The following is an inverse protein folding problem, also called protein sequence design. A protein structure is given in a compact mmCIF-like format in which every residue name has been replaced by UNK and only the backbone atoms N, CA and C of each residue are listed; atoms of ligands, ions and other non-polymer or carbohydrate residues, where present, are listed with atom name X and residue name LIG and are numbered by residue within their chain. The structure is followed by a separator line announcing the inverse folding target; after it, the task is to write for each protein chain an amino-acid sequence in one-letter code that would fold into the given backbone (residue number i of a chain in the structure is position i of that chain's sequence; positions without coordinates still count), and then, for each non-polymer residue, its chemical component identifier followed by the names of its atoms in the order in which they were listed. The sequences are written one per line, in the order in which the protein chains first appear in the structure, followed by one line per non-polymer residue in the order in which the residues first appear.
data_IF_732407101037
#
_entry.id   IF_732407101037
#
_cell.length_a   1.000
_cell.length_b   1.000
_cell.length_c   1.000
_cell.angle_alpha   90.00
_cell.angle_beta   90.00
_cell.angle_gamma   90.00
#
_symmetry.space_group_name_H-M   'P 1'
#
loop_
_entity.id
_entity.type
_entity.pdbx_description
1 polymer ?
#
# COMPACT_ATOMS: atom_id res chain seq x y z
N UNK A 1 -5.71 25.20 9.10
CA UNK A 1 -5.29 24.17 8.54
C UNK A 1 -5.70 23.18 7.94
N UNK A 2 -5.40 22.21 6.80
CA UNK A 2 -5.91 21.69 6.08
C UNK A 2 -6.69 20.29 7.21
N UNK A 3 -5.31 19.71 7.67
CA UNK A 3 -5.46 19.08 8.56
C UNK A 3 -6.38 18.83 10.11
N UNK A 4 -6.55 19.97 10.25
CA UNK A 4 -7.12 20.48 11.32
C UNK A 4 -8.78 20.53 11.13
N UNK A 5 -9.18 20.82 9.05
CA UNK A 5 -10.42 20.88 8.92
C UNK A 5 -10.82 19.29 8.99
N UNK A 6 -9.49 18.17 8.78
CA UNK A 6 -9.73 16.73 8.63
C UNK A 6 -10.16 16.15 9.88
N UNK A 7 -9.30 16.67 10.66
CA UNK A 7 -9.64 15.77 11.87
C UNK A 7 -11.00 16.07 12.54
N UNK A 8 -11.12 17.46 12.49
CA UNK A 8 -12.75 17.69 12.92
C UNK A 8 -13.81 17.00 11.76
N UNK A 9 -13.92 16.77 10.78
CA UNK A 9 -14.46 16.00 9.92
C UNK A 9 -14.56 14.62 10.18
N UNK A 10 -13.29 13.94 10.92
CA UNK A 10 -13.02 12.23 11.62
C UNK A 10 -13.75 12.85 12.53
N UNK A 11 -13.85 13.30 13.86
CA UNK A 11 -14.33 13.12 15.40
C UNK A 11 -16.02 13.66 14.74
N UNK A 12 -16.35 14.39 14.06
CA UNK A 12 -17.93 14.62 13.65
C UNK A 12 -18.62 13.44 13.15
N UNK A 13 -17.51 12.74 12.22
CA UNK A 13 -18.40 11.30 11.52
C UNK A 13 -18.00 9.94 12.64
N UNK A 14 -17.09 10.05 13.52
CA UNK A 14 -16.81 9.51 14.60
C UNK A 14 -18.52 9.52 15.62
N UNK A 15 -18.64 10.60 15.92
CA UNK A 15 -19.70 11.19 17.07
C UNK A 15 -20.97 10.84 16.23
N UNK A 16 -21.16 10.71 15.20
CA UNK A 16 -22.52 10.80 14.71
C UNK A 16 -22.72 9.34 13.99
N UNK A 17 -21.59 8.41 14.51
CA UNK A 17 -21.49 6.57 14.12
C UNK A 17 -21.65 6.78 11.98
N UNK A 18 -21.51 7.66 11.67
CA UNK A 18 -21.49 7.83 10.40
C UNK A 18 -19.84 7.04 9.40
N UNK A 19 -19.77 5.28 9.28
CA UNK A 19 -18.93 4.98 9.09
C UNK A 19 -18.36 5.12 7.56
N UNK A 20 -19.00 6.08 6.58
CA UNK A 20 -18.75 6.13 5.46
C UNK A 20 -18.23 7.35 5.72
N UNK A 21 -18.22 8.28 6.05
CA UNK A 21 -17.47 9.86 5.81
C UNK A 21 -16.32 9.54 7.14
N UNK A 22 -16.37 8.73 8.05
CA UNK A 22 -15.24 7.98 8.95
C UNK A 22 -13.88 7.84 7.81
N UNK A 23 -14.22 6.39 7.41
CA UNK A 23 -13.91 6.10 6.10
C UNK A 23 -12.90 7.49 5.18
N UNK A 24 -13.70 8.08 4.59
CA UNK A 24 -13.74 9.08 4.07
C UNK A 24 -12.19 10.02 4.36
N UNK A 25 -12.56 10.55 5.53
CA UNK A 25 -12.05 11.53 6.48
C UNK A 25 -10.48 10.93 6.53
N UNK A 26 -10.64 9.40 7.09
CA UNK A 26 -9.07 9.07 7.14
C UNK A 26 -8.47 8.38 6.23
N UNK A 27 -9.18 8.04 4.84
CA UNK A 27 -8.59 8.32 3.56
C UNK A 27 -7.35 9.49 3.37
N UNK A 28 -8.66 10.66 3.34
CA UNK A 28 -7.55 12.20 3.08
C UNK A 28 -6.51 12.46 4.22
N UNK A 29 -6.67 11.99 5.34
CA UNK A 29 -5.66 12.05 6.22
C UNK A 29 -4.81 11.32 5.89
N UNK A 30 -4.83 9.70 5.62
CA UNK A 30 -3.74 9.13 5.51
C UNK A 30 -2.85 9.46 4.43
N UNK A 31 -3.40 10.46 2.66
CA UNK A 31 -2.76 10.33 1.62
C UNK A 31 -2.00 12.10 2.38
N UNK A 32 -2.66 12.67 3.05
CA UNK A 32 -2.45 14.22 3.53
C UNK A 32 -0.57 13.73 4.71
N UNK A 33 -0.74 12.70 5.05
CA UNK A 33 0.07 12.55 5.83
C UNK A 33 1.29 11.79 4.93
N UNK A 34 1.18 11.03 4.46
CA UNK A 34 2.17 9.96 3.11
C UNK A 34 2.68 11.29 2.49
N UNK A 35 2.12 12.70 2.22
CA UNK A 35 2.35 13.72 1.39
C UNK A 35 3.45 14.59 2.01
N UNK A 36 3.04 14.28 3.51
CA UNK A 36 3.98 15.03 3.92
C UNK A 36 5.12 14.62 4.81
N UNK A 37 5.72 13.32 4.24
CA UNK A 37 6.42 12.17 5.11
C UNK A 37 6.28 11.84 6.76
N UNK A 38 4.96 12.13 7.00
CA UNK A 38 4.41 11.98 8.26
C UNK A 38 3.86 10.25 8.39
N UNK A 39 5.00 9.46 7.87
CA UNK A 39 4.18 8.29 7.90
C UNK A 39 3.75 7.08 9.03
N UNK A 40 4.15 7.61 10.14
CA UNK A 40 3.38 6.80 10.81
C UNK A 40 2.24 7.07 11.48
N UNK A 41 1.59 8.74 11.34
CA UNK A 41 0.08 8.86 10.97
C UNK A 41 -0.42 8.29 10.18
N UNK A 42 0.34 7.92 8.75
CA UNK A 42 -0.67 7.63 7.56
C UNK A 42 -0.78 6.03 7.97
N UNK A 43 0.46 5.32 8.91
CA UNK A 43 -0.17 3.93 9.37
C UNK A 43 -1.18 3.95 9.51
N UNK A 44 -1.37 4.92 11.01
CA UNK A 44 -2.35 4.91 12.23
C UNK A 44 -3.91 4.99 11.50
N UNK A 45 -3.68 5.74 10.34
CA UNK A 45 -4.98 6.56 9.68
C UNK A 45 -5.46 5.39 8.57
N UNK A 46 -4.70 4.62 8.00
CA UNK A 46 -4.75 3.11 6.89
C UNK A 46 -5.29 2.17 8.02
N UNK A 47 -4.32 2.05 9.53
CA UNK A 47 -4.92 0.82 10.18
C UNK A 47 -6.43 1.22 10.66
N UNK A 48 -6.88 1.80 10.69
CA UNK A 48 -8.20 2.47 11.12
C UNK A 48 -9.01 2.13 9.77
N UNK A 49 -8.46 2.22 8.94
CA UNK A 49 -9.12 2.00 7.52
C UNK A 49 -9.51 0.76 7.27
N UNK A 50 -9.11 -0.14 7.97
CA UNK A 50 -8.65 -1.63 7.45
C UNK A 50 -9.54 -1.96 8.65
N UNK A 51 -9.51 -1.78 10.52
CA UNK A 51 -10.21 -1.87 11.26
C UNK A 51 -11.73 -1.51 10.84
N UNK A 52 -12.16 -0.13 9.97
CA UNK A 52 -13.29 0.28 9.11
C UNK A 52 -13.95 -0.57 8.41
N UNK A 53 -13.47 -0.88 7.53
CA UNK A 53 -13.93 -1.80 6.51
C UNK A 53 -14.41 -3.13 6.98
N UNK A 54 -13.33 -3.85 6.97
CA UNK A 54 -13.68 -4.68 8.01
C UNK A 54 -14.12 -5.97 6.50
N UNK A 55 -13.52 -5.81 5.51
CA UNK A 55 -14.21 -6.94 4.21
C UNK A 55 -12.40 -7.29 3.76
N UNK A 56 -11.60 -8.14 4.45
CA UNK A 56 -10.76 -8.89 3.26
C UNK A 56 -10.99 -9.37 2.07
N UNK A 57 -9.83 -9.49 1.14
CA UNK A 57 -9.64 -10.06 -0.45
C UNK A 57 -10.10 -9.48 -1.32
N UNK A 58 -10.57 -7.79 -1.05
CA UNK A 58 -11.28 -6.99 -2.07
C UNK A 58 -10.74 -6.19 -2.19
N UNK A 59 -10.92 -4.99 -3.52
CA UNK A 59 -9.56 -4.37 -4.05
C UNK A 59 -9.52 -3.03 -3.06
N UNK A 60 -10.66 -2.57 -2.47
CA UNK A 60 -10.29 -1.49 -1.40
C UNK A 60 -9.24 -2.08 -0.36
N UNK A 61 -9.74 -3.06 0.45
CA UNK A 61 -8.73 -3.85 1.03
C UNK A 61 -6.71 -3.62 0.84
N UNK A 62 -7.19 -4.85 -0.51
CA UNK A 62 -5.49 -4.28 -1.06
C UNK A 62 -4.85 -2.84 -1.42
N UNK A 63 -5.82 -1.95 -1.84
CA UNK A 63 -5.18 -0.48 -2.19
C UNK A 63 -4.64 0.26 -0.68
N UNK A 64 -5.45 -0.30 0.64
CA UNK A 64 -5.38 0.11 1.72
C UNK A 64 -3.80 -0.11 2.13
N UNK A 65 -3.69 -1.87 2.28
CA UNK A 65 -2.09 -2.44 2.63
C UNK A 65 -1.39 -1.85 1.91
N UNK A 66 -1.48 -2.01 0.14
CA UNK A 66 -0.21 -1.14 -0.49
C UNK A 66 0.27 0.09 0.57
N UNK A 67 -0.86 1.38 0.63
CA UNK A 67 -0.37 2.33 1.21
C UNK A 67 -0.05 2.01 2.61
N UNK A 68 -0.16 0.75 3.50
CA UNK A 68 0.39 0.75 4.30
C UNK A 68 1.89 0.62 4.43
N UNK A 69 2.22 -0.33 3.24
CA UNK A 69 3.37 -0.65 2.37
C UNK A 69 4.30 0.49 2.32
N UNK A 70 3.82 1.45 1.58
CA UNK A 70 4.57 2.74 0.97
C UNK A 70 4.50 3.42 2.44
N UNK A 71 3.82 3.70 3.55
CA UNK A 71 4.56 4.39 4.01
C UNK A 71 5.40 3.51 5.59
N UNK A 72 5.13 2.12 5.69
CA UNK A 72 6.60 1.60 6.00
C UNK A 72 7.81 1.54 5.45
N UNK A 73 8.06 1.72 3.96
CA UNK A 73 8.73 2.08 2.99
C UNK A 73 9.39 3.20 2.84
N UNK A 74 9.06 4.57 3.65
CA UNK A 74 9.25 5.84 3.77
C UNK A 74 9.99 5.72 5.34
N UNK A 75 9.77 4.40 5.81
CA UNK A 75 10.27 4.63 7.30
C UNK A 75 11.64 3.87 7.72
N UNK A 76 12.05 3.56 6.21
CA UNK A 76 12.89 2.21 5.95
C UNK A 76 12.85 0.79 6.71
N UNK A 77 11.84 1.06 6.85
CA UNK A 77 11.25 -0.63 7.70
C UNK A 77 10.88 -1.62 6.19
N UNK A 78 11.58 -1.98 5.47
CA UNK A 78 11.28 -3.31 4.33
C UNK A 78 10.85 -4.28 4.87
N UNK A 79 10.92 -4.85 5.92
CA UNK A 79 10.13 -6.31 6.27
C UNK A 79 8.52 -5.96 6.41
N UNK A 80 8.85 -4.93 7.23
CA UNK A 80 7.09 -4.56 7.20
C UNK A 80 6.32 -3.73 5.99
N UNK A 81 7.42 -2.97 5.28
CA UNK A 81 6.86 -2.67 3.79
C UNK A 81 6.51 -4.11 2.86
N UNK A 82 7.32 -5.11 2.93
CA UNK A 82 7.14 -6.16 1.64
C UNK A 82 5.87 -7.18 2.74
N UNK A 83 5.53 -6.76 3.46
CA UNK A 83 4.50 -8.18 4.00
C UNK A 83 3.15 -7.33 4.01
N UNK A 84 3.40 -6.10 4.00
CA UNK A 84 1.47 -5.60 3.63
C UNK A 84 1.61 -5.01 1.83
N UNK A 85 3.00 -5.04 1.04
CA UNK A 85 2.92 -5.28 0.13
C UNK A 85 2.80 -6.60 -0.38
N UNK A 86 3.44 -7.89 0.07
CA UNK A 86 3.05 -9.01 -0.40
C UNK A 86 1.07 -9.72 -0.14
N UNK A 87 0.56 -8.71 1.10
CA UNK A 87 -1.14 -8.97 1.24
C UNK A 87 -1.68 -7.95 -0.07
N UNK A 88 -1.01 -7.28 -0.85
CA UNK A 88 -2.23 -6.74 -1.97
C UNK A 88 -1.47 -7.10 -3.16
N UNK A 89 -0.90 -8.12 -3.32
CA UNK A 89 -0.39 -8.76 -4.33
C UNK A 89 -1.13 -9.95 -4.02
N UNK A 90 -1.49 -10.55 -3.11
CA UNK A 90 -2.29 -12.20 -3.00
C UNK A 90 -3.98 -11.56 -3.02
N UNK A 91 -3.79 -10.28 -2.77
CA UNK A 91 -5.78 -10.15 -2.63
C UNK A 91 -5.68 -10.11 -4.24
N UNK A 92 -4.62 -9.15 -4.89
CA UNK A 92 -5.12 -8.89 -6.78
C UNK A 92 -4.91 -10.55 -7.26
N UNK A 93 -3.92 -11.37 -6.88
CA UNK A 93 -4.35 -12.86 -7.24
C UNK A 93 -5.53 -13.63 -7.23
N UNK A 94 -5.95 -13.41 -6.13
CA UNK A 94 -7.68 -14.34 -5.93
C UNK A 94 -8.68 -13.03 -6.37
N UNK A 95 -8.87 -12.48 -6.70
CA UNK A 95 -9.62 -11.76 -7.38
C UNK A 95 -10.36 -12.55 -8.48
N UNK A 96 -11.66 -12.82 -8.85
CA UNK A 96 -12.49 -13.19 -9.70
C UNK A 96 -12.27 -13.05 -11.05
N UNK A 97 -12.36 -11.90 -11.23
CA UNK A 97 -11.45 -10.83 -12.45
C UNK A 97 -10.05 -10.23 -12.78
N UNK A 98 -9.63 -10.89 -13.70
CA UNK A 98 -8.24 -10.76 -13.29
C UNK A 98 -8.14 -9.14 -13.48
N UNK A 99 -6.99 -8.72 -12.96
CA UNK A 99 -6.94 -6.78 -12.83
C UNK A 99 -5.11 -6.85 -13.05
N UNK A 100 -4.56 -6.87 -14.46
CA UNK A 100 -3.59 -7.11 -14.81
C UNK A 100 -2.68 -5.98 -14.21
N UNK A 101 -3.20 -4.84 -14.62
CA UNK A 101 -2.92 -3.87 -14.51
C UNK A 101 -2.76 -3.64 -12.64
N UNK A 102 -3.55 -3.62 -11.85
CA UNK A 102 -3.35 -4.22 -10.21
C UNK A 102 -2.23 -5.13 -9.92
N UNK A 103 -2.08 -6.12 -11.12
CA UNK A 103 -0.99 -7.29 -10.89
C UNK A 103 0.64 -6.67 -11.35
N UNK A 104 0.67 -6.43 -11.98
CA UNK A 104 1.61 -5.36 -12.73
C UNK A 104 2.46 -4.39 -11.34
N UNK A 105 1.35 -3.39 -10.96
CA UNK A 105 1.13 -2.73 -10.21
C UNK A 105 2.06 -3.43 -8.49
N UNK A 106 1.35 -4.32 -8.33
CA UNK A 106 1.80 -5.03 -6.99
C UNK A 106 3.51 -6.13 -7.07
N UNK A 107 3.79 -6.39 -8.07
CA UNK A 107 4.97 -6.51 -8.61
C UNK A 107 6.11 -5.75 -8.88
N UNK A 108 6.30 -4.46 -9.34
CA UNK A 108 6.51 -3.41 -9.66
C UNK A 108 6.81 -2.67 -7.94
N UNK A 109 6.04 -2.98 -7.04
CA UNK A 109 5.39 -2.14 -6.03
C UNK A 109 6.70 -3.48 -5.01
N UNK A 110 6.78 -4.47 -5.26
CA UNK A 110 7.49 -5.25 -4.57
C UNK A 110 9.35 -5.42 -5.19
N UNK A 111 9.32 -5.33 -5.97
CA UNK A 111 10.14 -5.15 -7.03
C UNK A 111 11.39 -3.58 -6.78
N UNK A 112 10.59 -2.81 -6.49
CA UNK A 112 11.21 -1.48 -5.89
C UNK A 112 11.74 -1.92 -4.73
N UNK A 113 10.73 -2.21 -3.52
CA UNK A 113 11.13 -2.06 -2.44
C UNK A 113 12.06 -3.07 -1.97
N UNK A 114 12.48 -4.82 -2.80
CA UNK A 114 13.37 -4.83 -2.89
C UNK A 114 15.00 -4.27 -3.21
N UNK A 115 14.69 -3.52 -4.20
CA UNK A 115 15.92 -2.67 -5.16
C UNK A 115 16.09 -1.58 -4.00
N UNK A 116 15.53 -0.88 -3.49
CA UNK A 116 15.24 0.36 -2.15
C UNK A 116 16.42 -0.11 -0.93
N UNK A 117 16.09 -1.48 -0.51
CA UNK A 117 16.59 -2.20 0.57
C UNK A 117 17.81 -2.90 -0.17
N UNK A 118 17.99 -3.47 -0.86
CA UNK A 118 19.50 -3.81 -1.75
C UNK A 118 20.24 -2.89 -1.86
N UNK A 119 20.04 -1.36 -1.86
CA UNK A 119 20.94 -0.06 -1.68
C UNK A 119 21.21 0.60 -0.81
N UNK A 120 20.72 0.32 0.28
CA UNK A 120 20.48 1.01 1.68
C UNK A 120 21.11 -0.36 2.72
N UNK A 121 21.75 -1.52 2.52
CA UNK A 121 22.53 -2.36 3.20
C UNK A 121 22.97 -3.44 2.25
N UNK A 122 24.34 -3.73 3.28
CA UNK A 122 25.23 -4.64 2.24
C UNK A 122 24.77 -6.26 2.72
N UNK A 123 23.86 -6.56 3.84
CA UNK A 123 23.93 -7.25 4.32
C UNK A 123 22.74 -8.42 3.40
N UNK A 124 22.87 -9.33 2.69
CA UNK A 124 22.29 -10.36 1.75
C UNK A 124 22.14 -9.20 0.71
N UNK A 125 22.70 -8.34 0.04
CA UNK A 125 22.23 -7.67 -1.19
C UNK A 125 21.95 -8.49 -2.51
N UNK A 126 22.83 -9.22 -2.78
CA UNK A 126 22.61 -10.23 -4.18
C UNK A 126 21.50 -10.69 -3.98
N UNK A 127 21.02 -11.51 -3.20
CA UNK A 127 19.63 -12.35 -2.81
C UNK A 127 18.60 -10.99 -3.15
N UNK A 128 19.01 -9.98 -2.50
CA UNK A 128 17.50 -8.87 -2.48
C UNK A 128 18.11 -8.79 -4.03
N UNK A 129 18.74 -8.19 -5.08
CA UNK A 129 18.80 -7.90 -5.52
C UNK A 129 18.07 -8.33 -6.86
N UNK A 130 18.44 -10.11 -6.60
CA UNK A 130 17.97 -11.03 -7.50
C UNK A 130 16.35 -11.02 -6.96
N UNK A 131 15.49 -11.36 -5.37
CA UNK A 131 14.24 -10.87 -5.87
C UNK A 131 13.41 -9.53 -6.61
N UNK A 132 14.41 -8.50 -6.15
CA UNK A 132 13.84 -7.27 -6.92
C UNK A 132 13.44 -7.58 -8.32
N UNK A 133 15.42 -8.11 -9.05
CA UNK A 133 14.73 -8.52 -10.63
C UNK A 133 13.49 -9.40 -11.26
N UNK A 134 13.64 -10.73 -10.02
CA UNK A 134 12.29 -11.59 -10.04
C UNK A 134 10.87 -10.93 -10.54
N UNK A 135 11.07 -10.10 -9.36
CA UNK A 135 9.35 -9.32 -9.35
C UNK A 135 9.41 -8.29 -10.79
N UNK A 136 10.47 -7.56 -10.60
CA UNK A 136 10.22 -6.79 -12.23
C UNK A 136 10.04 -7.59 -13.31
N UNK A 137 10.89 -8.47 -13.41
CA UNK A 137 10.69 -9.31 -14.99
C UNK A 137 9.47 -9.94 -15.33
N UNK A 138 8.65 -10.71 -13.87
CA UNK A 138 7.19 -10.97 -13.78
C UNK A 138 6.46 -9.47 -14.20
N UNK A 139 6.70 -8.51 -13.22
CA UNK A 139 5.93 -7.41 -13.72
C UNK A 139 5.99 -7.54 -15.18
N UNK A 140 7.02 -7.25 -16.06
CA UNK A 140 7.69 -6.79 -17.45
C UNK A 140 6.60 -7.70 -17.90
N UNK A 141 6.79 -9.54 -17.69
CA UNK A 141 6.00 -9.97 -18.62
C UNK A 141 4.19 -9.81 -18.85
N UNK A 142 3.93 -9.14 -17.29
CA UNK A 142 2.30 -9.05 -17.15
C UNK A 142 2.38 -7.76 -18.20
N UNK A 143 2.94 -6.58 -18.68
CA UNK A 143 2.97 -5.71 -19.24
C UNK A 143 3.04 -6.03 -20.92
N UNK A 144 4.20 -7.14 -21.35
CA UNK A 144 4.00 -7.74 -22.21
C UNK A 144 3.06 -8.03 -22.64
N UNK A 145 2.39 -9.47 -22.33
CA UNK A 145 1.57 -10.18 -22.62
C UNK A 145 -0.21 -9.02 -22.28
N UNK A 146 -0.23 -8.33 -21.56
CA UNK A 146 -1.65 -8.27 -21.71
C UNK A 146 -1.74 -6.63 -21.45
N UNK A 147 -0.80 -5.52 -21.51
CA UNK A 147 -1.24 -4.28 -21.29
C UNK A 147 -0.89 -3.61 -22.30
N UNK A 148 0.00 -4.30 -23.23
CA UNK A 148 0.41 -3.43 -24.64
C UNK A 148 -0.40 -3.57 -25.84
N UNK A 149 -0.61 -2.80 -26.52
CA UNK A 149 -2.04 -2.59 -27.69
C UNK A 149 -0.82 -2.19 -28.79
#
# INVERSE_FOLDING_TARGET
MEEEKLLSRKQNAQRNNNKKRLMDACSDLAELYMNQGRYKLAIAQYKQLVDLHHIENDMYYARINRGIGEAYQGLRLFEEALKYHQIYLDVVLVQKQPNYLEKQRALATLGHTYLIWASETETDKETKLEKANKFLMDGLEVTERYLMV
#
